data_IF_580577562392
#
_entry.id   IF_580577562392
#
_cell.length_a   1.000
_cell.length_b   1.000
_cell.length_c   1.000
_cell.angle_alpha   90.00
_cell.angle_beta   90.00
_cell.angle_gamma   90.00
#
_symmetry.space_group_name_H-M   'P 1'
#
loop_
_entity.id
_entity.type
_entity.pdbx_description
1 polymer ?
#
# COMPACT_ATOMS: atom_id res chain seq x y z
N UNK A 1 2.89 -20.47 -18.35
CA UNK A 1 2.24 -19.76 -17.14
C UNK A 1 3.37 -18.83 -16.39
N UNK A 2 2.51 -18.06 -15.76
CA UNK A 2 3.61 -17.31 -14.76
C UNK A 2 4.01 -18.09 -13.72
N UNK A 3 5.35 -17.85 -13.35
CA UNK A 3 6.12 -18.60 -12.21
C UNK A 3 5.84 -17.75 -10.97
N UNK A 4 5.41 -17.28 -10.48
CA UNK A 4 5.04 -16.35 -9.58
C UNK A 4 3.81 -16.74 -8.87
N UNK A 5 3.13 -18.03 -8.50
CA UNK A 5 2.16 -18.45 -7.89
C UNK A 5 1.26 -17.56 -7.00
N UNK A 6 1.58 -16.52 -6.92
CA UNK A 6 0.96 -15.28 -5.68
C UNK A 6 0.36 -13.92 -6.18
N UNK A 7 0.59 -14.01 -7.33
CA UNK A 7 0.21 -12.91 -8.15
C UNK A 7 -0.67 -13.11 -9.71
N UNK A 8 -1.19 -12.77 -10.19
CA UNK A 8 -1.96 -12.39 -11.47
C UNK A 8 -3.13 -11.38 -12.12
N UNK A 9 -3.72 -11.75 -12.74
CA UNK A 9 -4.72 -10.49 -13.12
C UNK A 9 -3.89 -10.32 -14.70
N UNK A 10 -4.53 -9.09 -15.14
CA UNK A 10 -3.82 -8.64 -16.31
C UNK A 10 -2.86 -7.47 -16.53
N UNK A 11 -3.07 -6.46 -15.28
CA UNK A 11 -1.73 -5.72 -14.51
C UNK A 11 -1.12 -5.99 -13.90
N UNK A 12 0.50 -6.21 -13.53
CA UNK A 12 1.04 -6.32 -12.35
C UNK A 12 2.18 -4.51 -12.62
N UNK A 13 2.35 -4.16 -11.64
CA UNK A 13 3.84 -3.71 -11.04
C UNK A 13 4.96 -4.10 -10.44
N UNK A 14 6.10 -3.66 -11.05
CA UNK A 14 7.25 -3.78 -10.00
C UNK A 14 7.29 -2.50 -9.84
N UNK A 15 7.88 -2.55 -8.55
CA UNK A 15 8.53 -1.93 -7.10
C UNK A 15 9.95 -1.65 -7.72
N UNK A 16 10.81 -0.64 -6.95
CA UNK A 16 12.01 -0.44 -7.12
C UNK A 16 12.92 -1.78 -6.32
N UNK A 17 12.18 -1.95 -5.19
CA UNK A 17 12.18 -3.09 -4.74
C UNK A 17 12.41 -4.36 -5.39
N UNK A 18 12.44 -4.68 -6.07
CA UNK A 18 12.09 -6.01 -6.93
C UNK A 18 10.54 -6.83 -6.52
N UNK A 19 9.35 -5.75 -5.89
CA UNK A 19 8.56 -6.66 -5.54
C UNK A 19 7.34 -6.47 -6.49
N UNK A 20 6.30 -7.66 -6.91
CA UNK A 20 5.72 -7.82 -7.74
C UNK A 20 4.22 -7.49 -6.91
N UNK A 21 3.52 -6.52 -7.65
CA UNK A 21 1.86 -5.87 -6.99
C UNK A 21 1.45 -6.29 -8.24
N UNK A 22 0.11 -7.23 -7.95
CA UNK A 22 -0.59 -7.94 -9.08
C UNK A 22 -2.27 -8.32 -7.99
N UNK A 23 -3.25 -8.37 -9.16
CA UNK A 23 -4.29 -9.13 -8.29
C UNK A 23 -4.41 -10.43 -8.11
N UNK A 24 -5.14 -11.42 -7.85
CA UNK A 24 -5.17 -12.99 -7.43
C UNK A 24 -5.07 -13.46 -8.60
N UNK A 25 -4.35 -14.33 -8.76
CA UNK A 25 -4.06 -15.45 -9.67
C UNK A 25 -5.72 -16.00 -9.89
N UNK A 26 -6.32 -15.95 -9.45
CA UNK A 26 -7.62 -16.35 -9.82
C UNK A 26 -8.91 -16.19 -8.81
N UNK A 27 -10.36 -15.80 -9.39
CA UNK A 27 -11.41 -14.78 -9.64
C UNK A 27 -12.30 -15.73 -8.06
N UNK A 28 -11.71 -16.51 -7.06
CA UNK A 28 -12.37 -17.18 -6.75
C UNK A 28 -12.41 -16.04 -4.91
N UNK A 29 -11.93 -15.15 -4.75
CA UNK A 29 -12.30 -14.16 -3.75
C UNK A 29 -13.47 -12.84 -4.29
N UNK A 30 -14.02 -12.89 -3.51
CA UNK A 30 -14.87 -11.76 -3.82
C UNK A 30 -14.84 -10.84 -3.31
N UNK A 31 -13.69 -10.30 -2.64
CA UNK A 31 -13.48 -9.03 -2.53
C UNK A 31 -12.26 -8.49 -3.57
N UNK A 32 -12.10 -7.34 -4.19
CA UNK A 32 -11.01 -6.57 -4.90
C UNK A 32 -9.87 -6.76 -3.66
N UNK A 33 -9.03 -7.51 -4.80
CA UNK A 33 -7.34 -7.52 -3.80
C UNK A 33 -6.12 -6.97 -5.13
N UNK A 34 -5.33 -6.66 -4.25
CA UNK A 34 -3.97 -6.48 -4.97
C UNK A 34 -3.31 -6.95 -3.72
N UNK A 35 -2.26 -7.66 -4.16
CA UNK A 35 -1.01 -8.87 -3.35
C UNK A 35 0.68 -8.18 -4.21
N UNK A 36 1.19 -8.06 -3.18
CA UNK A 36 2.50 -8.32 -3.25
C UNK A 36 3.35 -9.40 -2.92
N UNK A 37 4.11 -9.72 -4.09
CA UNK A 37 4.83 -10.90 -3.86
C UNK A 37 6.29 -10.94 -4.32
N UNK A 38 7.10 -11.46 -3.32
CA UNK A 38 8.54 -11.71 -4.09
C UNK A 38 8.72 -12.00 -5.53
N UNK A 39 9.26 -11.74 -6.33
CA UNK A 39 9.49 -12.26 -7.55
C UNK A 39 10.48 -13.43 -7.32
N UNK A 40 11.37 -13.27 -6.57
CA UNK A 40 12.16 -14.65 -6.71
C UNK A 40 12.31 -15.25 -5.83
N UNK A 41 11.28 -15.35 -4.64
CA UNK A 41 10.82 -16.70 -4.00
C UNK A 41 9.22 -17.35 -4.17
N UNK A 42 8.90 -16.14 -5.02
CA UNK A 42 6.93 -16.51 -4.98
C UNK A 42 6.29 -16.07 -4.10
N UNK A 43 6.78 -16.03 -2.53
CA UNK A 43 5.88 -15.72 -1.47
C UNK A 43 5.33 -14.70 -1.47
N UNK A 44 3.82 -14.66 -1.11
CA UNK A 44 3.61 -13.11 -0.99
C UNK A 44 3.68 -12.62 0.27
N UNK A 45 4.06 -11.32 0.32
CA UNK A 45 4.67 -10.68 1.10
C UNK A 45 3.17 -9.94 1.76
N UNK A 46 2.22 -9.39 1.28
CA UNK A 46 0.73 -8.86 1.66
C UNK A 46 -0.01 -8.62 0.89
N UNK A 47 -1.48 -9.05 1.29
CA UNK A 47 -2.32 -8.50 0.62
C UNK A 47 -2.86 -7.55 1.30
N UNK A 48 -3.57 -6.50 0.36
CA UNK A 48 -4.69 -5.60 0.14
C UNK A 48 -5.97 -5.66 -0.37
N UNK A 49 -6.99 -5.45 0.85
CA UNK A 49 -8.50 -5.85 0.00
C UNK A 49 -9.06 -5.06 0.35
N UNK A 50 -10.05 -4.50 -0.26
CA UNK A 50 -11.10 -3.64 -1.13
C UNK A 50 -10.41 -2.28 -1.62
N UNK A 51 -9.35 -2.98 -2.26
CA UNK A 51 -8.13 -1.79 -2.80
C UNK A 51 -7.86 -2.13 -4.05
N UNK A 52 -8.79 -1.43 -5.05
CA UNK A 52 -8.38 -1.14 -6.54
C UNK A 52 -7.15 -0.50 -7.09
N UNK A 53 -6.36 0.13 -5.95
CA UNK A 53 -5.44 1.24 -6.56
C UNK A 53 -4.42 1.46 -5.69
N UNK A 54 -3.15 1.06 -6.00
CA UNK A 54 -2.07 1.36 -4.88
C UNK A 54 -0.59 2.36 -5.70
N UNK A 55 -0.22 3.39 -5.23
CA UNK A 55 1.34 3.47 -5.98
C UNK A 55 2.14 3.29 -4.92
N UNK A 56 3.19 2.78 -4.90
CA UNK A 56 4.45 2.42 -4.25
C UNK A 56 5.68 2.79 -4.75
N UNK A 57 6.49 3.54 -3.67
CA UNK A 57 7.53 4.45 -3.55
C UNK A 57 8.38 4.51 -2.34
N UNK A 58 9.73 4.38 -2.31
CA UNK A 58 10.20 4.31 -1.70
C UNK A 58 10.17 3.56 -0.06
N UNK A 59 9.78 2.13 -0.48
CA UNK A 59 9.38 1.36 0.42
C UNK A 59 8.31 1.35 1.38
N UNK A 60 7.23 2.45 0.61
CA UNK A 60 5.43 2.79 1.14
C UNK A 60 4.77 2.92 0.28
N UNK A 61 3.32 2.61 0.20
CA UNK A 61 2.33 2.22 -0.36
C UNK A 61 1.61 2.81 0.36
N UNK A 62 0.94 3.85 -0.45
CA UNK A 62 -0.04 4.68 -0.96
C UNK A 62 -1.17 4.27 -1.57
N UNK A 63 -2.69 3.55 -0.96
CA UNK A 63 -3.54 2.59 -1.08
C UNK A 63 -4.69 3.40 -0.86
N UNK A 64 -5.89 3.19 -1.47
CA UNK A 64 -7.41 3.36 -0.95
C UNK A 64 -8.02 2.03 -0.98
N UNK A 65 -8.50 2.00 0.73
CA UNK A 65 -9.34 1.05 0.89
C UNK A 65 -10.59 1.40 2.01
N UNK A 66 -11.79 1.02 1.33
CA UNK A 66 -13.17 1.38 2.41
C UNK A 66 -13.08 2.87 2.39
N UNK A 67 -13.39 3.86 1.60
CA UNK A 67 -13.72 5.16 1.82
C UNK A 67 -12.74 5.95 3.05
N UNK A 68 -11.15 4.91 2.79
CA UNK A 68 -9.86 5.90 3.23
C UNK A 68 -9.09 5.52 2.46
N UNK A 69 -7.97 6.69 2.40
CA UNK A 69 -6.23 6.76 2.08
C UNK A 69 -5.68 6.50 2.96
N UNK A 70 -4.60 6.08 2.78
CA UNK A 70 -3.83 5.26 3.61
C UNK A 70 -2.17 5.31 2.80
N UNK A 71 -1.46 5.12 4.42
CA UNK A 71 0.33 5.23 4.11
C UNK A 71 0.87 3.89 4.71
N UNK A 72 1.39 3.21 4.29
CA UNK A 72 1.45 2.17 4.34
C UNK A 72 3.74 1.71 4.64
N UNK A 73 4.51 1.42 5.68
CA UNK A 73 5.93 1.46 5.46
C UNK A 73 5.92 -0.17 5.19
N UNK A 74 6.00 -0.18 3.81
CA UNK A 74 5.95 -1.65 3.52
C UNK A 74 7.78 -2.40 4.06
N UNK A 75 8.37 -1.89 3.77
CA UNK A 75 10.04 -2.08 4.13
C UNK A 75 9.52 -2.63 6.00
N UNK A 76 9.43 -1.95 6.27
CA UNK A 76 9.48 -1.86 7.95
C UNK A 76 8.15 -3.18 8.68
N UNK A 77 7.29 -3.10 7.68
CA UNK A 77 6.56 -4.20 8.23
C UNK A 77 6.66 -5.62 7.27
N UNK A 78 7.74 -5.77 6.51
CA UNK A 78 8.22 -6.91 5.85
C UNK A 78 9.22 -7.62 6.56
N UNK A 79 9.64 -6.79 7.30
CA UNK A 79 10.66 -6.97 8.06
C UNK A 79 10.44 -7.38 9.63
N UNK A 80 9.52 -6.87 10.17
CA UNK A 80 8.56 -6.86 11.47
C UNK A 80 7.87 -8.01 10.96
N UNK A 81 7.08 -8.55 10.39
CA UNK A 81 6.53 -9.59 9.92
C UNK A 81 7.47 -11.05 9.82
N UNK A 82 8.64 -11.15 9.10
CA UNK A 82 9.89 -11.71 9.20
C UNK A 82 9.86 -12.89 10.75
N UNK A 83 10.09 -11.17 11.42
CA UNK A 83 10.31 -11.38 13.05
C UNK A 83 9.43 -12.15 14.04
N UNK A 84 8.35 -11.51 13.59
CA UNK A 84 7.32 -12.55 14.37
C UNK A 84 7.38 -13.75 13.92
N UNK A 85 7.64 -14.09 12.56
CA UNK A 85 7.32 -15.55 12.12
C UNK A 85 8.50 -15.98 12.35
N UNK A 86 9.26 -15.65 12.60
CA UNK A 86 10.14 -16.42 13.92
C UNK A 86 9.76 -16.44 15.23
N UNK A 87 9.70 -15.50 15.61
CA UNK A 87 9.29 -15.81 17.11
C UNK A 87 8.63 -16.70 17.53
N UNK A 88 6.91 -16.78 16.35
CA UNK A 88 5.99 -17.49 16.45
C UNK A 88 6.58 -18.89 16.07
N UNK A 89 7.75 -19.54 15.46
CA UNK A 89 8.41 -20.50 15.42
C UNK A 89 8.76 -20.92 16.46
N UNK A 90 9.71 -19.88 17.06
CA UNK A 90 10.39 -20.56 18.12
C UNK A 90 9.28 -20.80 19.27
N UNK A 91 8.41 -19.85 19.78
CA UNK A 91 7.48 -20.40 20.24
C UNK A 91 6.50 -21.88 20.13
N UNK A 92 6.57 -22.43 18.82
CA UNK A 92 5.91 -23.45 19.06
C UNK A 92 6.95 -25.16 19.17
N UNK A 93 8.21 -24.44 18.95
CA UNK A 93 8.93 -25.67 19.52
C UNK A 93 9.08 -25.98 21.05
N UNK A 94 8.40 -25.32 21.90
CA UNK A 94 8.65 -25.39 23.43
C UNK A 94 7.37 -25.84 24.03
N UNK A 95 7.40 -27.10 24.79
CA UNK A 95 6.61 -27.13 25.23
C UNK A 95 6.01 -26.86 26.87
N UNK A 96 4.81 -26.21 26.82
CA UNK A 96 4.18 -25.51 27.89
C UNK A 96 4.31 -26.43 29.41
N UNK A 97 4.44 -27.63 28.92
CA UNK A 97 4.34 -28.62 30.14
C UNK A 97 6.09 -28.80 30.98
N UNK A 98 6.66 -28.31 30.02
CA UNK A 98 8.02 -28.25 30.84
C UNK A 98 8.66 -27.41 31.96
N UNK A 99 8.96 -27.19 32.81
CA UNK A 99 8.82 -26.34 33.98
C UNK A 99 9.59 -25.18 33.72
N UNK A 100 10.94 -25.56 33.19
CA UNK A 100 12.49 -24.50 32.52
C UNK A 100 11.64 -23.85 31.19
N UNK A 101 10.76 -24.25 30.41
CA UNK A 101 10.40 -23.60 29.00
C UNK A 101 9.13 -22.11 29.68
N UNK A 102 8.74 -22.14 30.84
CA UNK A 102 7.80 -21.39 31.29
C UNK A 102 8.19 -20.17 31.52
N UNK A 103 9.67 -19.85 31.77
CA UNK A 103 9.98 -18.46 31.94
C UNK A 103 10.27 -17.78 30.44
N UNK A 104 10.58 -18.39 29.37
CA UNK A 104 10.86 -18.35 27.56
C UNK A 104 9.58 -18.44 27.25
N UNK A 105 8.41 -18.98 27.48
CA UNK A 105 7.86 -19.06 26.81
C UNK A 105 7.32 -17.52 27.38
N UNK A 106 7.07 -16.98 28.41
CA UNK A 106 6.50 -15.84 28.83
C UNK A 106 7.34 -14.39 28.54
N UNK A 107 8.43 -14.49 27.72
CA UNK A 107 9.45 -13.42 27.23
C UNK A 107 8.56 -13.87 25.88
N UNK A 108 8.93 -15.23 24.64
CA UNK A 108 8.21 -14.82 23.52
C UNK A 108 6.79 -14.41 23.53
N UNK A 109 6.22 -14.85 24.38
CA UNK A 109 4.61 -14.31 24.38
C UNK A 109 4.63 -12.71 24.22
N UNK A 110 5.50 -11.83 25.20
CA UNK A 110 5.53 -10.32 25.29
C UNK A 110 6.32 -9.82 24.09
N UNK A 111 6.77 -10.51 23.58
CA UNK A 111 8.14 -9.83 22.36
C UNK A 111 6.83 -10.04 21.09
N UNK A 112 6.36 -11.30 20.89
CA UNK A 112 4.86 -11.24 20.09
C UNK A 112 4.20 -10.00 20.18
N UNK A 113 3.89 -9.90 21.19
CA UNK A 113 2.38 -8.63 21.37
C UNK A 113 3.24 -7.77 20.88
N UNK A 114 4.52 -7.34 21.62
CA UNK A 114 5.04 -6.01 21.23
C UNK A 114 5.17 -5.95 19.65
N UNK A 115 6.12 -7.25 18.76
CA UNK A 115 6.00 -6.84 17.24
C UNK A 115 4.72 -6.84 16.64
N UNK A 116 3.91 -7.50 17.41
CA UNK A 116 2.06 -7.34 16.28
C UNK A 116 1.79 -5.56 16.74
N UNK A 117 2.10 -5.07 17.79
CA UNK A 117 1.58 -3.78 18.05
C UNK A 117 2.64 -2.84 16.92
N UNK A 118 3.87 -2.68 17.35
CA UNK A 118 4.81 -2.60 16.15
C UNK A 118 4.55 -2.62 14.44
N UNK A 119 3.74 -3.62 14.34
CA UNK A 119 3.29 -3.62 12.68
C UNK A 119 2.42 -3.28 12.43
N UNK A 120 1.39 -2.63 13.61
CA UNK A 120 0.24 -1.88 13.19
C UNK A 120 0.79 -0.63 13.25
N UNK A 121 1.92 -0.23 14.11
CA UNK A 121 2.44 1.47 14.00
C UNK A 121 2.74 1.70 12.44
N UNK A 122 3.17 0.13 11.64
CA UNK A 122 3.46 1.00 10.27
C UNK A 122 2.75 1.61 9.24
N UNK A 123 1.16 1.50 9.89
CA UNK A 123 0.29 2.08 9.35
C UNK A 123 0.42 3.62 9.49
N UNK A 124 1.25 4.36 8.61
CA UNK A 124 1.81 5.81 8.91
C UNK A 124 0.67 6.73 9.11
N UNK A 125 -0.53 7.28 8.22
CA UNK A 125 -1.58 7.63 8.81
C UNK A 125 -2.54 6.95 8.07
N UNK A 126 -3.53 7.45 8.41
CA UNK A 126 -5.17 6.81 7.47
C UNK A 126 -6.42 8.19 7.83
N UNK A 127 -6.45 8.79 6.56
CA UNK A 127 -7.89 9.67 6.59
C UNK A 127 -8.63 9.45 5.68
N UNK A 128 -10.09 9.76 6.18
CA UNK A 128 -11.24 9.80 5.65
C UNK A 128 -11.25 10.48 4.24
N UNK A 129 -11.46 9.86 2.89
CA UNK A 129 -11.21 9.87 1.84
C UNK A 129 -12.14 9.79 0.70
N UNK A 130 -12.31 10.44 -0.66
CA UNK A 130 -13.44 9.44 -1.71
C UNK A 130 -12.63 8.54 -2.39
N UNK A 131 -13.33 7.56 -2.91
CA UNK A 131 -12.45 6.65 -3.55
C UNK A 131 -11.92 7.42 -5.20
N UNK A 132 -10.55 6.93 -5.19
CA UNK A 132 -9.39 7.73 -6.45
C UNK A 132 -9.58 7.11 -7.49
N UNK A 133 -9.80 8.21 -8.72
CA UNK A 133 -9.88 7.25 -10.20
C UNK A 133 -8.54 6.84 -10.86
N UNK A 134 -7.36 8.16 -10.01
CA UNK A 134 -6.09 7.44 -9.99
C UNK A 134 -5.28 8.54 -9.26
N UNK A 135 -3.75 7.64 -8.96
CA UNK A 135 -2.76 8.32 -7.72
C UNK A 135 -1.86 8.08 -8.53
N UNK A 136 -0.85 8.88 -8.28
CA UNK A 136 0.49 8.98 -8.79
C UNK A 136 1.14 10.25 -7.61
N UNK A 137 2.11 9.63 -7.56
CA UNK A 137 3.05 10.26 -6.82
C UNK A 137 4.30 11.28 -7.10
N UNK A 138 4.63 12.19 -6.99
CA UNK A 138 5.37 13.28 -7.66
C UNK A 138 6.39 14.02 -6.32
N UNK A 139 7.51 13.41 -6.09
CA UNK A 139 8.30 13.86 -5.35
C UNK A 139 7.50 13.65 -3.86
N UNK A 140 7.43 14.83 -2.63
CA UNK A 140 6.89 15.12 -1.54
C UNK A 140 5.29 15.25 -1.77
N UNK A 141 4.62 14.58 -2.96
CA UNK A 141 3.33 14.96 -3.25
C UNK A 141 2.63 13.44 -3.73
N UNK A 142 1.47 13.26 -3.13
CA UNK A 142 0.23 12.73 -3.84
C UNK A 142 -0.75 13.56 -4.42
N UNK A 143 -0.63 13.11 -5.89
CA UNK A 143 -1.92 13.52 -6.49
C UNK A 143 -3.32 12.48 -6.79
N UNK A 144 -4.11 12.94 -6.43
CA UNK A 144 -5.80 12.09 -6.65
C UNK A 144 -6.31 13.08 -7.42
N UNK A 145 -7.00 12.02 -8.67
CA UNK A 145 -7.92 11.86 -9.59
C UNK A 145 -9.18 11.29 -9.16
N UNK A 146 -10.33 12.64 -9.15
CA UNK A 146 -11.43 12.37 -8.05
C UNK A 146 -12.85 12.47 -9.40
N UNK A 147 -14.13 12.72 -8.87
CA UNK A 147 -15.04 13.02 -10.03
C UNK A 147 -15.28 14.53 -9.75
N UNK A 148 -15.05 15.28 -10.99
CA UNK A 148 -14.97 16.42 -10.91
C UNK A 148 -13.65 17.52 -9.93
N UNK A 149 -12.82 17.25 -9.57
CA UNK A 149 -11.61 17.50 -8.71
C UNK A 149 -10.31 16.38 -9.21
N UNK A 150 -9.56 17.39 -9.04
CA UNK A 150 -8.03 16.93 -8.34
C UNK A 150 -7.43 17.76 -7.12
N UNK A 151 -6.80 16.91 -6.46
CA UNK A 151 -6.56 17.24 -5.18
C UNK A 151 -4.91 16.73 -5.19
N UNK A 152 -3.98 17.59 -4.22
CA UNK A 152 -2.90 17.17 -3.94
C UNK A 152 -2.60 17.12 -2.39
N UNK A 153 -1.70 15.69 -1.76
CA UNK A 153 -1.50 15.79 -0.79
C UNK A 153 -0.42 15.62 0.20
N UNK A 154 -0.21 15.92 0.97
CA UNK A 154 1.42 15.74 1.85
C UNK A 154 1.65 14.12 1.98
N UNK A 155 2.85 13.81 1.19
CA UNK A 155 2.53 12.25 1.26
C UNK A 155 3.00 11.50 2.59
N UNK A 156 3.71 12.70 3.34
CA UNK A 156 4.07 12.26 5.19
C UNK A 156 3.21 12.29 6.01
N UNK A 157 1.61 12.73 5.61
CA UNK A 157 0.94 13.03 6.59
C UNK A 157 -0.81 12.61 6.06
N UNK A 158 -0.70 12.77 4.84
CA UNK A 158 -1.99 12.84 4.29
C UNK A 158 -3.03 13.76 4.00
N UNK A 159 -2.16 14.96 4.09
CA UNK A 159 -3.10 16.27 4.58
C UNK A 159 -3.49 16.81 3.18
N UNK A 160 -4.53 17.40 2.07
CA UNK A 160 -4.47 18.64 1.73
C UNK A 160 -3.44 19.66 1.68
N UNK A 161 -2.89 19.76 0.26
CA UNK A 161 -1.66 21.06 0.32
C UNK A 161 -2.81 21.90 -0.94
N UNK A 162 -3.43 21.53 -1.68
CA UNK A 162 -3.99 22.02 -2.88
C UNK A 162 -5.18 20.87 -3.36
N UNK A 163 -6.47 21.78 -4.16
CA UNK A 163 -7.70 21.14 -4.66
C UNK A 163 -7.67 22.03 -6.11
N UNK A 164 -8.49 21.78 -6.91
CA UNK A 164 -9.37 22.18 -7.84
C UNK A 164 -10.40 21.51 -8.76
N UNK A 165 -11.35 22.52 -8.74
CA UNK A 165 -12.49 21.16 -9.95
C UNK A 165 -11.94 21.02 -11.42
N UNK A 166 -11.92 20.14 -11.93
CA UNK A 166 -11.98 20.08 -13.27
C UNK A 166 -13.65 19.48 -13.94
N UNK A 167 -13.16 19.30 -15.04
CA UNK A 167 -14.88 18.70 -15.80
C UNK A 167 -14.71 17.62 -16.24
N UNK A 168 -15.81 16.58 -15.75
CA UNK A 168 -15.83 14.92 -15.32
C UNK A 168 -14.65 14.61 -14.37
N UNK A 169 -14.27 12.43 -14.43
CA UNK A 169 -13.88 12.09 -13.68
C UNK A 169 -12.01 12.36 -13.80
N UNK A 170 -11.15 12.71 -13.37
CA UNK A 170 -9.90 13.38 -13.34
C UNK A 170 -9.37 11.25 -13.57
N UNK A 171 -9.07 11.03 -14.51
CA UNK A 171 -7.95 9.87 -15.26
C UNK A 171 -6.70 9.50 -15.72
N UNK A 172 -6.09 10.42 -16.11
CA UNK A 172 -4.73 10.90 -16.13
C UNK A 172 -3.87 11.76 -15.46
N UNK A 173 -3.13 11.69 -14.91
CA UNK A 173 -2.36 12.36 -14.36
C UNK A 173 -0.91 12.27 -14.44
N UNK A 174 -0.38 13.59 -15.05
CA UNK A 174 1.07 13.53 -15.54
C UNK A 174 1.39 14.74 -15.00
N UNK A 175 2.82 14.63 -14.39
CA UNK A 175 3.28 15.89 -13.14
C UNK A 175 4.64 15.69 -14.05
N UNK A 176 5.13 17.01 -14.36
CA UNK A 176 6.44 16.96 -15.15
C UNK A 176 6.65 18.48 -15.17
N UNK A 177 8.22 18.95 -14.53
CA UNK A 177 8.47 19.88 -15.05
C UNK A 177 7.93 21.40 -14.03
N UNK A 178 6.80 20.74 -13.13
CA UNK A 178 6.81 22.00 -12.13
C UNK A 178 5.28 22.07 -12.74
N UNK A 179 4.84 21.35 -13.75
CA UNK A 179 3.19 21.09 -14.08
C UNK A 179 2.33 19.93 -13.50
N UNK A 180 1.29 19.86 -13.71
CA UNK A 180 0.51 19.00 -13.85
C UNK A 180 -0.66 19.46 -14.87
N UNK A 181 -0.66 17.96 -15.79
CA UNK A 181 -1.43 17.99 -17.00
C UNK A 181 -2.20 17.10 -16.19
N UNK A 182 -4.00 16.96 -16.27
CA UNK A 182 -5.06 16.13 -16.21
C UNK A 182 -5.69 15.93 -17.22
N UNK A 183 -5.86 14.63 -17.79
CA UNK A 183 -7.01 14.35 -18.26
C UNK A 183 -8.50 13.73 -18.03
N UNK A 184 -9.64 13.63 -18.72
CA UNK A 184 -10.92 13.85 -17.70
C UNK A 184 -11.40 12.29 -18.92
N UNK A 185 -12.57 11.37 -18.56
CA UNK A 185 -13.38 10.94 -19.29
C UNK A 185 -14.18 11.96 -20.32
N UNK A 186 -14.74 12.85 -20.34
CA UNK A 186 -15.18 13.92 -21.05
C UNK A 186 -14.34 14.32 -22.34
N UNK A 187 -13.02 13.39 -22.14
CA UNK A 187 -12.01 14.55 -23.27
C UNK A 187 -11.45 15.98 -22.83
N UNK A 188 -11.29 16.73 -21.54
CA UNK A 188 -10.73 17.81 -21.02
C UNK A 188 -9.89 17.92 -21.04
N UNK A 189 -8.92 18.57 -21.23
CA UNK A 189 -7.10 18.50 -20.55
C UNK A 189 -6.75 19.87 -19.60
N UNK A 190 -7.07 19.59 -18.78
CA UNK A 190 -6.42 20.76 -17.60
C UNK A 190 -4.68 20.65 -17.58
N UNK A 191 -4.37 22.03 -17.51
CA UNK A 191 -2.88 22.21 -16.85
C UNK A 191 -3.08 23.03 -16.25
N UNK A 192 -1.91 22.73 -14.90
CA UNK A 192 -1.84 23.65 -13.72
C UNK A 192 -0.57 23.63 -13.49
N UNK A 193 -0.35 24.93 -13.17
CA UNK A 193 1.31 25.09 -13.07
C UNK A 193 1.35 25.85 -11.28
N UNK A 194 2.40 26.00 -10.69
CA UNK A 194 2.75 27.08 -9.85
C UNK A 194 2.55 27.96 -9.89
N UNK A 195 1.93 29.13 -9.36
CA UNK A 195 1.87 30.07 -9.29
C UNK A 195 3.23 31.12 -9.43
N UNK A 196 3.66 32.06 -10.01
CA UNK A 196 5.39 33.01 -9.94
C UNK A 196 5.21 33.36 -8.98
#
# INVERSE_FOLDING_TARGET
>A
TGTIGQAGGTFCLLTEDNQLIAGPPNQKERDEQLRIADPKSGKRLTTFNNTTRVVVTEGKAYLHSIGNLQCLDLTRKAQLETLLNNQRASLKKLDPKVETNLAQIEVLKKEISTLQTQIKSCLLWTIAHPAPFELVVAGAQLIVGLDNQVSILDIKTGKPLWQHKVTGRAYGLTPAEGRLIVSTDLGYIHTFHKKP
#
